data_IF_019118092654
#
_entry.id   IF_019118092654
#
_cell.length_a   1.000
_cell.length_b   1.000
_cell.length_c   1.000
_cell.angle_alpha   90.00
_cell.angle_beta   90.00
_cell.angle_gamma   90.00
#
_symmetry.space_group_name_H-M   'P 1'
#
loop_
_entity.id
_entity.type
_entity.pdbx_description
1 polymer ?
#
# COMPACT_ATOMS: atom_id res chain seq x y z
N UNK A 1 -50.90 -61.69 -8.45
CA UNK A 1 -50.06 -61.53 -7.26
C UNK A 1 -48.19 -61.45 -8.17
N UNK A 2 -47.94 -60.58 -7.62
CA UNK A 2 -46.63 -60.19 -7.69
C UNK A 2 -46.49 -59.30 -8.99
N UNK A 3 -46.17 -57.82 -8.13
CA UNK A 3 -45.66 -56.42 -9.11
C UNK A 3 -44.56 -56.00 -7.87
N UNK A 4 -43.40 -56.67 -8.03
CA UNK A 4 -42.43 -55.86 -7.37
C UNK A 4 -42.07 -54.23 -7.54
N UNK A 5 -42.28 -53.47 -6.20
CA UNK A 5 -41.59 -52.14 -6.67
C UNK A 5 -40.43 -51.78 -5.85
N UNK A 6 -39.59 -51.55 -6.91
CA UNK A 6 -38.03 -51.13 -6.74
C UNK A 6 -37.97 -49.75 -6.98
N UNK A 7 -37.32 -49.66 -5.08
CA UNK A 7 -37.35 -48.16 -4.82
C UNK A 7 -35.87 -47.87 -5.92
N UNK A 8 -36.01 -46.66 -6.58
CA UNK A 8 -34.65 -45.91 -6.59
C UNK A 8 -34.24 -44.79 -5.61
N UNK A 9 -32.62 -44.80 -5.81
CA UNK A 9 -32.06 -43.92 -4.68
C UNK A 9 -32.35 -42.45 -4.95
N UNK A 10 -32.04 -42.00 -4.17
CA UNK A 10 -32.36 -40.33 -4.60
C UNK A 10 -30.95 -39.96 -4.76
N UNK A 11 -30.73 -39.65 -5.64
CA UNK A 11 -29.07 -38.60 -5.86
C UNK A 11 -29.36 -37.28 -5.19
N UNK A 12 -28.13 -37.19 -4.18
CA UNK A 12 -28.16 -35.90 -3.65
C UNK A 12 -26.97 -35.45 -4.21
N UNK A 13 -27.16 -34.96 -5.73
CA UNK A 13 -26.64 -34.17 -6.60
C UNK A 13 -26.77 -32.35 -6.38
N UNK A 14 -26.38 -32.13 -5.43
CA UNK A 14 -26.05 -29.96 -5.53
C UNK A 14 -26.48 -29.67 -6.96
N UNK A 15 -26.97 -28.99 -7.02
CA UNK A 15 -27.40 -28.19 -8.39
C UNK A 15 -25.96 -27.26 -8.91
N UNK A 16 -25.99 -27.76 -10.38
CA UNK A 16 -24.09 -27.51 -10.82
C UNK A 16 -23.90 -25.99 -10.28
N UNK A 17 -24.18 -25.32 -10.15
CA UNK A 17 -23.73 -23.92 -9.34
C UNK A 17 -22.84 -23.99 -8.02
N UNK A 18 -23.78 -24.90 -7.05
CA UNK A 18 -23.24 -24.81 -5.66
C UNK A 18 -21.98 -25.72 -5.75
N UNK A 19 -21.63 -27.08 -6.06
CA UNK A 19 -20.26 -27.67 -6.05
C UNK A 19 -19.07 -26.87 -6.18
N UNK A 20 -19.20 -26.05 -7.39
CA UNK A 20 -18.30 -24.88 -7.81
C UNK A 20 -18.65 -23.82 -6.77
N UNK A 21 -18.89 -23.52 -6.33
CA UNK A 21 -19.17 -22.26 -4.97
C UNK A 21 -18.84 -23.14 -4.15
N UNK A 22 -18.69 -24.43 -3.38
CA UNK A 22 -18.14 -25.19 -2.43
C UNK A 22 -16.55 -25.23 -2.52
N UNK A 23 -16.24 -25.54 -3.79
CA UNK A 23 -14.80 -25.54 -4.45
C UNK A 23 -13.92 -24.75 -4.15
N UNK A 24 -14.63 -23.40 -4.22
CA UNK A 24 -13.89 -21.99 -4.03
C UNK A 24 -13.77 -21.91 -2.32
N UNK A 25 -14.75 -22.06 -1.73
CA UNK A 25 -14.64 -21.79 -0.20
C UNK A 25 -13.58 -22.89 0.28
N UNK A 26 -13.86 -23.93 -0.54
CA UNK A 26 -12.73 -24.77 0.24
C UNK A 26 -11.24 -24.75 -0.06
N UNK A 27 -10.86 -23.91 -1.19
CA UNK A 27 -9.63 -23.25 -2.01
C UNK A 27 -9.33 -22.18 -0.89
N UNK A 28 -10.19 -21.46 -1.26
CA UNK A 28 -9.94 -19.98 0.24
C UNK A 28 -10.16 -20.55 1.29
N UNK A 29 -10.41 -21.47 2.20
CA UNK A 29 -10.27 -21.66 3.55
C UNK A 29 -8.87 -22.39 3.64
N UNK A 30 -7.95 -22.42 2.57
CA UNK A 30 -6.54 -23.29 2.49
C UNK A 30 -5.91 -22.04 3.29
N UNK A 31 -6.25 -20.74 2.73
CA UNK A 31 -5.40 -19.09 3.34
C UNK A 31 -6.12 -19.14 4.83
N UNK A 32 -6.81 -19.95 5.55
CA UNK A 32 -7.32 -19.53 6.56
C UNK A 32 -5.80 -20.23 7.54
N UNK A 33 -6.06 -19.51 8.64
CA UNK A 33 -4.65 -19.41 10.08
C UNK A 33 -5.90 -20.71 10.70
N UNK A 34 -4.86 -22.47 10.36
CA UNK A 34 -4.87 -23.27 10.93
C UNK A 34 -4.83 -23.43 12.36
N UNK A 35 -4.86 -22.16 13.16
CA UNK A 35 -4.86 -22.26 14.23
C UNK A 35 -5.38 -21.66 15.43
N UNK A 36 -6.24 -22.09 16.77
CA UNK A 36 -6.68 -20.93 17.69
C UNK A 36 -5.57 -20.63 18.28
N UNK A 37 -5.71 -19.43 19.56
CA UNK A 37 -5.26 -18.84 20.45
C UNK A 37 -4.06 -19.56 21.29
N UNK A 38 -3.29 -19.07 20.66
CA UNK A 38 -1.99 -19.67 21.52
C UNK A 38 -1.50 -19.44 22.39
N UNK A 39 -1.32 -20.01 23.61
CA UNK A 39 -0.11 -19.35 24.40
C UNK A 39 1.09 -19.76 24.58
N UNK A 40 1.63 -20.42 23.78
CA UNK A 40 3.04 -20.77 23.62
C UNK A 40 3.41 -20.27 21.89
N UNK A 41 4.84 -20.33 21.90
CA UNK A 41 5.33 -20.00 20.30
C UNK A 41 5.05 -21.59 19.60
N UNK A 42 4.65 -21.05 18.27
CA UNK A 42 4.80 -22.27 17.43
C UNK A 42 5.45 -22.14 16.31
N UNK A 43 6.28 -22.64 15.27
CA UNK A 43 7.11 -22.40 14.39
C UNK A 43 5.91 -22.48 12.89
N UNK A 44 5.06 -22.09 13.04
CA UNK A 44 3.88 -21.84 11.67
C UNK A 44 3.93 -20.43 11.18
N UNK A 45 5.17 -21.18 9.80
CA UNK A 45 4.98 -20.06 8.90
C UNK A 45 3.44 -19.40 8.34
N UNK A 46 3.19 -18.07 8.15
CA UNK A 46 2.28 -17.50 8.01
C UNK A 46 1.76 -17.51 6.17
N UNK A 47 3.13 -17.25 5.61
CA UNK A 47 2.99 -18.19 4.05
C UNK A 47 3.44 -19.71 3.88
N UNK A 48 2.70 -20.23 4.85
CA UNK A 48 2.60 -21.59 4.29
C UNK A 48 2.66 -22.42 3.06
N UNK A 49 0.86 -21.74 2.87
CA UNK A 49 -0.28 -21.96 1.73
C UNK A 49 0.79 -21.33 0.55
N UNK A 50 2.17 -20.60 0.47
CA UNK A 50 2.15 -19.60 -0.25
C UNK A 50 3.99 -20.38 -0.87
N UNK A 51 4.63 -21.66 -0.04
CA UNK A 51 5.57 -22.07 0.02
C UNK A 51 5.99 -22.33 -1.66
N UNK A 52 5.04 -23.04 -2.43
CA UNK A 52 5.17 -23.45 -3.58
C UNK A 52 5.87 -22.29 -4.62
N UNK A 53 5.43 -21.11 -4.28
CA UNK A 53 6.01 -19.74 -4.65
C UNK A 53 7.05 -19.16 -4.67
N UNK A 54 7.69 -18.54 -5.67
CA UNK A 54 9.33 -17.92 -5.50
C UNK A 54 9.54 -17.00 -4.24
N UNK A 55 10.01 -16.60 -3.43
CA UNK A 55 10.11 -16.00 -2.36
C UNK A 55 9.51 -14.53 -2.21
N UNK A 56 10.05 -13.66 -3.33
CA UNK A 56 9.60 -12.55 -3.54
C UNK A 56 7.62 -12.52 -3.74
N UNK A 57 7.49 -13.60 -4.61
CA UNK A 57 6.48 -13.45 -5.06
C UNK A 57 4.60 -14.14 -4.14
N UNK A 58 5.58 -15.34 -3.50
CA UNK A 58 4.97 -15.74 -2.02
C UNK A 58 4.64 -14.41 -1.30
N UNK A 59 5.83 -13.42 -0.91
CA UNK A 59 5.60 -12.46 -0.20
C UNK A 59 4.68 -11.24 -0.84
N UNK A 60 5.08 -10.82 -1.94
CA UNK A 60 3.40 -9.88 -2.95
C UNK A 60 2.78 -10.69 -2.39
N UNK A 61 2.27 -11.75 -2.92
CA UNK A 61 1.14 -12.04 -2.43
C UNK A 61 0.25 -12.74 -1.27
N UNK A 62 1.33 -12.43 -0.42
CA UNK A 62 0.74 -12.63 0.94
C UNK A 62 0.61 -11.29 1.43
N UNK A 63 1.25 -10.46 0.92
CA UNK A 63 1.13 -8.90 1.24
C UNK A 63 -0.17 -8.36 0.82
N UNK A 64 -0.20 -8.69 -0.36
CA UNK A 64 -1.53 -8.45 -0.76
C UNK A 64 -2.91 -9.42 -0.24
N UNK A 65 -3.27 -10.69 0.14
CA UNK A 65 -3.84 -11.44 0.66
C UNK A 65 -4.04 -11.14 2.33
N UNK A 66 -2.91 -10.85 2.68
CA UNK A 66 -3.17 -10.27 3.95
C UNK A 66 -2.74 -8.78 4.24
N UNK A 67 -3.33 -7.75 3.71
CA UNK A 67 -3.16 -6.49 3.97
C UNK A 67 -1.80 -6.21 4.82
N UNK A 68 -0.49 -6.86 4.86
CA UNK A 68 0.31 -6.48 5.58
C UNK A 68 1.44 -6.60 4.99
N UNK A 69 2.37 -5.54 5.45
CA UNK A 69 3.55 -4.61 4.80
C UNK A 69 4.69 -5.98 5.15
N UNK A 70 5.04 -6.60 3.98
CA UNK A 70 5.84 -7.65 4.14
C UNK A 70 6.82 -7.37 4.16
N UNK A 71 7.59 -6.23 3.78
CA UNK A 71 9.48 -5.67 4.71
C UNK A 71 9.02 -4.67 5.22
N UNK A 72 10.45 -3.94 6.08
CA UNK A 72 10.46 -3.53 7.22
C UNK A 72 9.85 -2.41 6.63
N UNK A 73 10.33 -1.23 7.33
CA UNK A 73 10.27 0.47 6.62
C UNK A 73 11.64 0.66 6.48
N UNK A 74 11.72 1.88 5.54
CA UNK A 74 12.68 2.26 5.58
C UNK A 74 13.45 2.99 6.61
N UNK A 75 12.78 3.60 7.24
CA UNK A 75 13.46 3.87 8.58
C UNK A 75 14.31 2.80 9.11
N UNK A 76 13.92 1.71 9.41
CA UNK A 76 14.24 0.36 10.16
C UNK A 76 15.41 0.12 9.30
N UNK A 77 15.31 0.23 8.03
CA UNK A 77 16.58 -0.57 7.47
C UNK A 77 17.76 0.61 7.72
N UNK A 78 17.18 1.71 7.42
CA UNK A 78 18.26 2.69 7.58
C UNK A 78 19.01 2.95 9.48
N UNK A 79 17.87 2.52 9.98
CA UNK A 79 18.73 1.81 11.37
C UNK A 79 19.50 1.12 11.32
N UNK A 80 19.55 0.04 10.66
CA UNK A 80 20.18 -1.14 10.64
C UNK A 80 21.63 -1.07 10.17
N UNK A 81 21.54 0.01 8.47
CA UNK A 81 22.62 0.84 8.18
C UNK A 81 23.19 1.56 9.38
N UNK A 82 22.65 2.02 9.91
CA UNK A 82 23.69 3.22 10.67
C UNK A 82 23.98 2.27 11.92
N UNK A 83 23.68 1.07 12.48
CA UNK A 83 24.41 -0.02 13.28
C UNK A 83 25.63 -0.66 12.62
N UNK A 84 25.74 -0.32 11.56
CA UNK A 84 26.93 -1.46 10.57
C UNK A 84 26.06 -2.77 10.29
N UNK A 85 24.84 -3.52 10.51
CA UNK A 85 24.63 -4.79 10.22
C UNK A 85 24.48 -4.50 8.49
N UNK A 86 23.90 -3.60 7.70
CA UNK A 86 24.32 -3.17 6.29
C UNK A 86 24.76 -2.55 6.16
N UNK A 87 25.72 -2.46 4.76
CA UNK A 87 27.42 -1.90 4.63
C UNK A 87 26.94 -1.18 3.49
N UNK A 88 27.49 -0.07 3.03
CA UNK A 88 27.28 0.84 2.14
C UNK A 88 27.82 -0.20 1.00
N UNK A 89 28.70 -1.18 0.85
CA UNK A 89 28.91 -2.50 -0.13
C UNK A 89 27.98 -3.06 -0.29
N UNK A 90 27.37 -3.73 0.37
CA UNK A 90 26.23 -4.07 0.60
C UNK A 90 25.44 -3.78 -0.60
N UNK A 91 24.88 -2.60 -0.21
CA UNK A 91 24.08 -1.82 -1.23
C UNK A 91 24.51 -1.62 -2.35
N UNK A 92 26.18 -1.19 -2.95
CA UNK A 92 26.28 -1.28 -4.03
C UNK A 92 26.64 -2.38 -4.76
N UNK A 93 26.67 -3.69 -3.97
CA UNK A 93 26.58 -5.15 -4.92
C UNK A 93 24.91 -5.17 -5.27
N UNK A 94 24.03 -4.96 -4.37
CA UNK A 94 23.06 -5.46 -4.69
C UNK A 94 22.41 -4.29 -5.92
N UNK A 95 22.54 -3.09 -5.98
CA UNK A 95 21.98 -2.08 -6.58
C UNK A 95 23.05 -2.61 -7.92
N UNK A 96 24.40 -2.90 -7.98
CA UNK A 96 24.54 -3.23 -9.68
C UNK A 96 24.17 -4.59 -10.48
N UNK A 97 23.78 -5.26 -9.41
CA UNK A 97 22.70 -6.57 -9.90
C UNK A 97 21.62 -6.32 -10.52
N UNK A 98 20.87 -5.20 -10.12
CA UNK A 98 19.34 -4.82 -10.06
C UNK A 98 19.59 -4.07 -11.32
N UNK A 99 20.45 -3.37 -11.12
CA UNK A 99 20.65 -2.19 -12.49
C UNK A 99 21.06 -2.45 -13.85
N UNK A 100 22.14 -3.73 -13.65
CA UNK A 100 22.80 -4.51 -14.33
C UNK A 100 23.51 -3.46 -15.30
N UNK A 101 23.30 -3.94 -16.63
CA UNK A 101 23.75 -2.40 -17.56
C UNK A 101 23.52 -1.34 -17.34
N UNK A 102 22.42 -1.01 -16.71
CA UNK A 102 21.91 -0.01 -16.54
C UNK A 102 22.29 1.36 -15.43
N UNK A 103 23.30 0.27 -14.57
CA UNK A 103 24.18 0.62 -13.83
C UNK A 103 25.53 1.80 -14.28
N UNK A 104 25.78 1.81 -15.44
CA UNK A 104 26.70 2.87 -15.79
C UNK A 104 26.14 3.80 -17.00
N UNK A 105 25.00 3.30 -17.33
CA UNK A 105 24.34 4.71 -17.68
C UNK A 105 24.25 5.77 -17.35
N UNK A 106 25.20 6.76 -18.91
CA UNK A 106 25.15 8.13 -18.01
C UNK A 106 24.23 9.07 -18.06
N UNK A 107 23.94 9.93 -16.77
CA UNK A 107 22.29 10.37 -16.83
C UNK A 107 23.30 11.63 -17.42
N UNK A 108 23.10 11.90 -18.35
CA UNK A 108 23.87 13.17 -18.99
C UNK A 108 25.32 13.14 -18.52
N UNK A 109 26.01 14.22 -18.33
CA UNK A 109 27.35 14.77 -17.96
C UNK A 109 27.97 14.28 -16.64
N UNK A 110 26.97 13.96 -15.86
CA UNK A 110 26.98 14.34 -14.21
C UNK A 110 26.96 13.49 -13.21
N UNK A 111 26.28 12.13 -13.58
CA UNK A 111 25.89 10.77 -12.89
C UNK A 111 25.41 10.02 -13.95
N UNK A 112 25.18 8.48 -12.67
CA UNK A 112 24.89 7.41 -13.15
C UNK A 112 23.68 6.97 -12.39
N UNK A 113 22.39 6.04 -13.36
CA UNK A 113 21.53 5.56 -11.94
C UNK A 113 22.03 5.06 -11.00
N UNK A 114 23.10 3.93 -10.97
CA UNK A 114 23.99 3.79 -9.81
C UNK A 114 24.09 4.57 -8.74
N UNK A 115 24.32 5.74 -8.97
CA UNK A 115 24.85 6.91 -8.12
C UNK A 115 23.89 7.23 -7.38
N UNK A 116 22.79 7.76 -8.24
CA UNK A 116 21.48 8.22 -8.23
C UNK A 116 20.98 7.35 -6.92
N UNK A 117 20.46 6.13 -7.68
CA UNK A 117 20.45 5.58 -6.48
C UNK A 117 20.73 4.78 -4.99
N UNK A 118 21.92 4.82 -5.34
CA UNK A 118 22.69 4.75 -3.78
C UNK A 118 22.25 5.97 -2.93
N UNK A 119 22.75 6.91 -3.68
CA UNK A 119 22.28 8.40 -2.97
C UNK A 119 21.14 8.09 -2.21
N UNK A 120 20.14 8.31 -2.99
CA UNK A 120 18.38 8.10 -2.25
C UNK A 120 18.24 6.62 -1.11
N UNK A 121 19.14 5.62 -1.11
CA UNK A 121 19.39 4.55 -0.11
C UNK A 121 20.13 5.28 0.88
N UNK A 122 21.12 5.86 0.85
CA UNK A 122 22.14 6.87 2.30
C UNK A 122 21.32 7.69 2.55
N UNK A 123 20.95 8.70 2.28
CA UNK A 123 20.23 10.02 2.24
C UNK A 123 18.92 9.90 2.48
N UNK A 124 17.92 9.86 3.16
CA UNK A 124 16.82 10.30 3.37
C UNK A 124 16.08 11.06 2.72
N UNK A 125 15.17 10.68 1.99
CA UNK A 125 14.50 12.26 1.30
C UNK A 125 13.44 12.57 2.02
N UNK A 126 13.09 13.34 2.20
CA UNK A 126 11.56 13.86 2.79
C UNK A 126 10.63 14.05 1.80
N UNK A 127 9.59 13.01 2.34
CA UNK A 127 8.31 13.11 1.42
C UNK A 127 7.36 13.67 2.59
N UNK A 128 6.49 14.52 1.94
CA UNK A 128 5.16 15.29 2.70
C UNK A 128 3.86 15.40 1.73
N UNK A 129 2.66 15.79 1.84
CA UNK A 129 1.84 16.80 1.35
C UNK A 129 2.28 17.80 0.86
N UNK A 130 1.91 18.61 -0.36
CA UNK A 130 1.95 19.86 -0.83
C UNK A 130 2.10 21.20 -0.43
N UNK A 131 1.42 21.25 1.15
CA UNK A 131 1.08 21.94 1.87
C UNK A 131 2.02 21.71 3.23
N UNK A 132 2.61 21.04 3.41
CA UNK A 132 3.75 20.48 4.54
C UNK A 132 5.33 20.69 3.35
N UNK A 133 5.43 20.55 2.42
CA UNK A 133 6.48 21.17 1.63
C UNK A 133 6.44 22.19 1.46
N UNK A 134 5.35 23.06 0.99
CA UNK A 134 5.34 24.52 1.11
C UNK A 134 5.13 25.19 2.39
N UNK A 135 4.92 25.11 3.70
CA UNK A 135 4.99 25.26 4.63
C UNK A 135 6.88 24.65 4.96
N UNK A 136 7.32 23.85 5.15
CA UNK A 136 8.36 23.56 5.55
C UNK A 136 9.31 24.61 4.33
N UNK A 137 9.41 24.78 3.59
CA UNK A 137 10.48 25.37 2.47
C UNK A 137 10.48 27.13 2.63
N UNK A 138 8.56 27.61 3.33
CA UNK A 138 8.96 28.81 3.57
C UNK A 138 9.01 29.31 4.67
N UNK A 139 8.85 28.01 6.20
CA UNK A 139 9.31 28.67 7.61
C UNK A 139 10.76 28.22 7.99
N UNK A 140 11.17 27.35 7.38
CA UNK A 140 12.91 26.97 7.42
C UNK A 140 13.76 27.41 6.72
N UNK A 141 15.05 27.46 7.09
CA UNK A 141 16.16 27.79 6.52
C UNK A 141 16.63 26.73 5.42
N UNK A 142 15.65 25.95 4.32
CA UNK A 142 16.14 25.08 3.85
C UNK A 142 16.69 25.40 2.56
N UNK A 143 16.46 26.52 1.50
CA UNK A 143 16.46 27.34 0.86
C UNK A 143 18.04 28.60 1.16
N UNK A 144 18.62 28.54 1.77
CA UNK A 144 19.19 29.75 3.03
C UNK A 144 20.57 28.91 3.69
N UNK A 145 20.39 27.44 4.16
CA UNK A 145 21.47 26.53 4.53
C UNK A 145 21.26 25.25 4.33
N UNK A 146 22.76 24.94 4.05
CA UNK A 146 22.44 23.78 3.72
C UNK A 146 22.21 22.61 5.05
N UNK A 147 21.71 21.43 4.47
CA UNK A 147 21.46 20.50 6.00
C UNK A 147 22.51 20.16 6.90
N UNK A 148 22.55 19.63 7.86
CA UNK A 148 23.42 19.76 8.89
C UNK A 148 24.17 18.18 8.41
N UNK A 149 23.55 17.18 7.85
CA UNK A 149 24.33 15.57 7.23
C UNK A 149 24.92 15.65 6.14
N UNK A 150 25.20 17.10 5.45
CA UNK A 150 25.59 17.52 4.21
C UNK A 150 27.19 17.46 4.38
N UNK A 151 28.00 16.62 3.75
CA UNK A 151 29.92 16.97 3.97
C UNK A 151 30.22 17.60 4.11
N UNK A 152 31.21 19.06 4.33
CA UNK A 152 31.63 20.26 4.46
C UNK A 152 32.28 20.14 3.12
N UNK A 153 32.78 19.05 2.64
CA UNK A 153 33.22 19.00 1.49
C UNK A 153 32.68 19.34 -0.01
N UNK A 154 31.52 18.68 -0.06
CA UNK A 154 30.33 18.71 -0.64
C UNK A 154 29.58 19.97 -0.92
N UNK A 155 29.47 20.34 0.17
CA UNK A 155 28.92 22.44 0.71
C UNK A 155 29.74 23.06 -0.09
N UNK A 156 31.34 23.34 -0.01
CA UNK A 156 32.28 23.99 -0.68
C UNK A 156 32.29 23.78 -1.91
N UNK A 157 32.62 22.69 -2.58
CA UNK A 157 32.28 22.61 -3.57
C UNK A 157 30.98 23.33 -4.94
N UNK A 158 30.09 22.66 -3.96
CA UNK A 158 28.76 23.65 -4.66
C UNK A 158 28.34 25.07 -5.01
N UNK A 159 29.20 25.85 -3.29
CA UNK A 159 29.92 27.04 -3.48
C UNK A 159 30.96 27.39 -4.41
N UNK A 160 31.62 27.05 -4.44
CA UNK A 160 32.97 27.46 -5.51
C UNK A 160 32.48 27.00 -6.69
N UNK A 161 32.06 26.34 -7.40
CA UNK A 161 31.66 26.08 -8.21
C UNK A 161 30.76 26.79 -8.96
N UNK A 162 29.53 27.24 -8.04
CA UNK A 162 28.69 27.93 -8.14
C UNK A 162 28.92 29.57 -8.64
N UNK A 163 30.34 29.92 -7.68
CA UNK A 163 30.67 30.83 -8.05
C UNK A 163 31.54 31.65 -8.98
N UNK A 164 32.31 30.07 -9.03
CA UNK A 164 33.05 30.40 -10.25
C UNK A 164 32.05 30.98 -11.66
N UNK A 165 31.11 30.19 -11.36
CA UNK A 165 30.16 29.71 -13.05
C UNK A 165 29.41 31.22 -13.29
N UNK A 166 28.99 31.74 -12.68
CA UNK A 166 28.31 32.92 -12.04
C UNK A 166 29.42 33.83 -12.14
N UNK A 167 30.58 34.16 -11.86
CA UNK A 167 31.66 35.49 -11.65
C UNK A 167 32.17 35.34 -13.12
N UNK A 168 32.21 33.81 -14.11
CA UNK A 168 32.42 34.06 -15.65
C UNK A 168 31.18 34.44 -16.38
N UNK A 169 30.54 34.20 -15.93
CA UNK A 169 29.18 34.74 -16.85
C UNK A 169 28.73 35.99 -16.50
N UNK A 170 28.97 36.51 -15.88
CA UNK A 170 29.06 38.19 -15.21
C UNK A 170 30.68 38.77 -16.50
N UNK A 171 31.47 38.35 -16.22
CA UNK A 171 32.48 38.81 -17.05
C UNK A 171 32.43 38.60 -18.45
N UNK A 172 31.85 37.37 -18.88
CA UNK A 172 31.56 37.48 -20.88
C UNK A 172 30.34 37.99 -20.88
N UNK A 173 29.91 38.45 -20.06
CA UNK A 173 28.78 39.16 -20.31
C UNK A 173 28.84 41.14 -20.52
N UNK A 174 29.99 41.31 -21.23
CA UNK A 174 30.55 42.42 -21.48
C UNK A 174 29.87 42.45 -23.06
N UNK A 175 30.11 41.49 -23.60
CA UNK A 175 31.08 41.92 -25.21
C UNK A 175 29.47 41.28 -26.01
N UNK A 176 28.67 42.28 -26.72
CA UNK A 176 27.30 41.71 -26.98
C UNK A 176 27.13 41.39 -28.65
N UNK A 177 28.18 41.10 -29.57
CA UNK A 177 27.99 41.17 -30.58
C UNK A 177 28.05 39.61 -31.30
N UNK A 178 28.46 38.37 -30.59
CA UNK A 178 28.43 37.23 -31.09
C UNK A 178 27.65 35.93 -30.54
N UNK A 179 26.45 36.72 -30.19
CA UNK A 179 25.33 35.78 -29.05
C UNK A 179 24.63 35.38 -29.60
N UNK A 180 25.03 33.92 -30.06
CA UNK A 180 23.62 32.71 -30.62
C UNK A 180 24.70 31.27 -31.12
N UNK A 181 23.42 30.77 -30.48
CA UNK A 181 23.38 29.32 -30.10
C UNK A 181 24.21 28.47 -29.61
N UNK A 182 24.28 28.33 -28.28
CA UNK A 182 24.36 27.51 -27.74
C UNK A 182 22.79 26.48 -27.32
N UNK A 183 23.13 25.01 -27.51
CA UNK A 183 21.92 24.26 -27.46
C UNK A 183 21.08 24.39 -25.89
N UNK A 184 21.50 25.39 -24.89
CA UNK A 184 20.87 25.73 -23.48
C UNK A 184 21.07 27.13 -23.12
N UNK A 185 21.59 27.84 -24.16
CA UNK A 185 21.59 29.38 -23.79
C UNK A 185 21.01 30.51 -23.28
N UNK A 186 19.81 30.44 -23.58
CA UNK A 186 18.77 31.40 -22.83
C UNK A 186 18.23 30.98 -21.76
N UNK A 187 17.89 29.91 -21.30
CA UNK A 187 17.03 29.38 -20.52
C UNK A 187 18.13 29.43 -19.15
N UNK A 188 19.15 29.07 -19.35
CA UNK A 188 19.77 29.28 -18.01
C UNK A 188 20.11 30.52 -17.54
N UNK A 189 20.22 31.35 -18.60
CA UNK A 189 20.94 32.25 -17.94
C UNK A 189 19.55 32.95 -17.23
N UNK A 190 18.60 33.50 -17.82
CA UNK A 190 17.55 33.96 -17.04
C UNK A 190 16.94 33.59 -15.69
N UNK A 191 17.60 32.30 -15.63
CA UNK A 191 17.48 31.37 -14.18
C UNK A 191 18.07 32.53 -12.99
N UNK A 192 19.48 32.40 -13.32
CA UNK A 192 20.04 33.52 -11.86
C UNK A 192 20.21 35.01 -12.34
N UNK A 193 19.59 35.34 -13.19
CA UNK A 193 20.13 37.19 -13.81
C UNK A 193 18.85 37.86 -12.30
N UNK A 194 17.63 36.79 -12.35
CA UNK A 194 16.64 37.45 -11.83
C UNK A 194 17.15 37.25 -9.88
N UNK A 195 17.84 36.26 -9.82
CA UNK A 195 18.45 35.92 -8.73
C UNK A 195 19.41 36.82 -8.06
N UNK A 196 20.38 36.97 -8.33
CA UNK A 196 21.65 38.18 -8.73
C UNK A 196 20.97 39.48 -8.22
N UNK A 197 19.83 39.84 -8.79
CA UNK A 197 19.26 41.26 -8.80
C UNK A 197 18.51 41.13 -7.34
N UNK A 198 18.06 40.13 -6.86
CA UNK A 198 17.77 39.76 -5.70
C UNK A 198 18.54 40.05 -4.51
N UNK A 199 19.93 39.26 -4.68
CA UNK A 199 20.76 38.99 -3.52
C UNK A 199 21.57 40.31 -3.53
N UNK A 200 21.62 41.30 -4.69
CA UNK A 200 22.24 42.58 -4.61
C UNK A 200 23.33 42.71 -5.80
N UNK A 201 23.14 42.77 -6.99
CA UNK A 201 24.20 42.69 -8.25
C UNK A 201 25.12 43.51 -7.57
N UNK A 202 25.05 44.80 -7.63
CA UNK A 202 25.94 45.60 -7.12
C UNK A 202 27.44 45.34 -6.60
N UNK A 203 27.19 44.31 -5.31
CA UNK A 203 27.67 44.03 -4.23
C UNK A 203 27.98 42.04 -3.98
N UNK A 204 27.79 41.80 -5.61
CA UNK A 204 28.38 40.10 -5.65
C UNK A 204 29.57 39.95 -5.21
N UNK A 205 30.80 40.57 -5.74
CA UNK A 205 32.31 40.59 -5.49
C UNK A 205 32.03 40.51 -4.10
N UNK A 206 31.85 40.87 -3.15
CA UNK A 206 32.21 41.10 -1.53
C UNK A 206 30.88 40.43 -0.60
N UNK A 207 29.66 39.24 -1.46
CA UNK A 207 28.56 38.70 -0.98
C UNK A 207 29.23 37.66 0.19
N UNK A 208 29.04 37.60 1.91
CA UNK A 208 29.26 37.14 2.78
C UNK A 208 29.32 35.63 2.56
N UNK A 209 29.74 34.66 3.05
CA UNK A 209 29.78 33.28 3.41
C UNK A 209 28.59 32.84 3.17
N UNK A 210 27.99 33.58 3.82
CA UNK A 210 26.16 32.85 4.21
C UNK A 210 25.67 33.34 3.06
N UNK A 211 25.50 34.84 2.09
CA UNK A 211 25.11 35.15 0.96
C UNK A 211 25.09 33.99 -0.15
N UNK A 212 26.40 33.79 -0.25
CA UNK A 212 26.90 32.84 -1.69
C UNK A 212 26.40 31.29 -0.75
N UNK A 213 26.08 30.96 0.24
CA UNK A 213 25.14 29.48 0.60
C UNK A 213 24.13 29.64 0.10
N UNK A 214 23.43 30.67 0.43
CA UNK A 214 21.90 30.97 0.11
C UNK A 214 21.64 31.77 -1.35
N UNK A 215 22.41 31.84 -1.93
CA UNK A 215 22.37 32.02 -3.31
C UNK A 215 22.89 30.58 -4.10
N UNK A 216 23.42 29.70 -3.63
CA UNK A 216 23.66 28.47 -4.37
C UNK A 216 22.51 27.58 -4.28
N UNK A 217 21.95 27.57 -3.05
CA UNK A 217 21.27 26.48 -2.16
C UNK A 217 19.63 27.07 -3.52
N UNK A 218 19.07 28.66 -3.64
CA UNK A 218 17.86 29.18 -4.43
C UNK A 218 18.35 28.64 -5.77
N UNK A 219 18.97 28.85 -6.57
CA UNK A 219 20.02 28.65 -7.78
C UNK A 219 19.69 27.26 -7.99
N UNK A 220 20.44 25.91 -7.23
CA UNK A 220 20.01 24.85 -7.18
C UNK A 220 18.49 24.24 -7.39
N UNK A 221 17.91 24.58 -6.09
CA UNK A 221 16.60 24.70 -6.20
C UNK A 221 15.75 24.99 -7.28
N UNK A 222 16.16 26.39 -7.79
CA UNK A 222 15.23 26.31 -9.45
C UNK A 222 15.46 25.88 -10.52
N UNK A 223 16.97 25.31 -11.02
CA UNK A 223 17.51 24.64 -11.90
C UNK A 223 16.79 23.05 -11.39
N UNK A 224 16.81 22.74 -10.32
CA UNK A 224 15.95 21.27 -9.93
C UNK A 224 14.37 21.29 -10.15
N UNK A 225 13.90 22.49 -10.19
CA UNK A 225 12.14 22.56 -10.22
C UNK A 225 12.01 22.79 -11.67
N UNK A 226 12.91 23.59 -11.96
CA UNK A 226 12.50 24.06 -13.62
C UNK A 226 12.68 22.98 -14.72
N UNK A 227 13.90 21.89 -14.38
CA UNK A 227 13.98 20.34 -14.58
C UNK A 227 12.78 19.59 -14.69
N UNK A 228 12.63 19.32 -13.09
CA UNK A 228 11.10 18.56 -12.96
C UNK A 228 9.86 18.62 -13.43
N UNK A 229 10.07 20.22 -13.89
CA UNK A 229 8.53 20.99 -14.68
C UNK A 229 8.75 20.07 -16.04
N UNK A 230 9.65 20.44 -16.96
CA UNK A 230 10.11 19.78 -17.99
C UNK A 230 9.77 18.07 -18.61
N UNK A 231 10.17 17.58 -17.01
CA UNK A 231 9.73 15.90 -17.21
C UNK A 231 8.59 15.74 -17.13
N UNK A 232 8.22 15.11 -18.53
CA UNK A 232 6.47 14.54 -18.61
C UNK A 232 6.51 13.29 -17.60
N UNK A 233 5.95 13.41 -16.57
CA UNK A 233 5.34 12.36 -15.97
C UNK A 233 4.65 11.18 -17.25
N UNK A 234 5.31 10.58 -17.58
CA UNK A 234 4.05 9.15 -18.35
C UNK A 234 3.64 8.88 -17.17
N UNK A 235 1.92 8.93 -16.92
CA UNK A 235 1.47 8.94 -16.08
C UNK A 235 1.10 7.24 -15.27
N UNK A 236 2.09 6.55 -15.15
CA UNK A 236 1.91 5.26 -14.53
C UNK A 236 2.10 5.82 -13.34
N UNK A 237 0.70 5.71 -12.72
CA UNK A 237 -0.21 5.77 -11.78
C UNK A 237 0.43 4.32 -11.13
N UNK A 238 0.60 4.43 -9.50
CA UNK A 238 0.88 3.27 -8.79
C UNK A 238 -0.28 2.50 -9.56
N UNK A 239 -0.02 0.78 -9.22
CA UNK A 239 -0.92 0.25 -10.07
C UNK A 239 -2.42 -0.05 -9.23
N UNK A 240 -3.32 0.72 -9.17
CA UNK A 240 -4.69 0.75 -8.98
C UNK A 240 -4.78 -0.67 -8.41
N UNK A 241 -5.09 -1.02 -7.16
CA UNK A 241 -5.13 -2.19 -6.54
C UNK A 241 -6.49 -2.78 -6.85
N UNK A 242 -6.35 -4.05 -8.02
CA UNK A 242 -8.24 -4.27 -7.74
C UNK A 242 -9.36 -4.37 -6.72
N UNK A 243 -10.45 -3.68 -7.30
CA UNK A 243 -10.98 -3.73 -6.22
C UNK A 243 -11.70 -5.25 -6.13
N UNK A 244 -11.81 -5.79 -4.82
CA UNK A 244 -11.91 -6.94 -4.87
C UNK A 244 -13.65 -7.36 -4.33
N UNK A 245 -13.80 -6.15 -3.57
CA UNK A 245 -15.04 -5.85 -2.96
C UNK A 245 -16.26 -4.83 -2.77
N UNK A 246 -17.11 -5.06 -3.12
CA UNK A 246 -18.06 -3.60 -2.73
C UNK A 246 -17.78 -3.18 -1.48
N UNK A 247 -17.25 -3.07 -0.70
CA UNK A 247 -16.72 -2.40 0.63
C UNK A 247 -15.21 -1.37 -0.18
N UNK A 248 -14.85 -1.79 -0.94
CA UNK A 248 -13.90 -0.88 -1.31
C UNK A 248 -14.43 0.37 -1.64
N UNK A 249 -15.41 0.18 -2.98
CA UNK A 249 -16.04 1.06 -3.39
C UNK A 249 -17.12 2.00 -2.32
N UNK A 250 -17.65 1.91 -1.51
CA UNK A 250 -18.40 1.70 -0.40
C UNK A 250 -17.61 3.32 0.23
N UNK A 251 -16.54 2.36 0.09
CA UNK A 251 -15.24 3.13 1.55
C UNK A 251 -15.06 4.56 0.63
N UNK A 252 -14.51 4.23 -0.26
CA UNK A 252 -14.14 5.46 -1.18
C UNK A 252 -15.18 6.44 -1.24
N UNK A 253 -16.34 5.97 -1.37
CA UNK A 253 -17.64 6.69 -1.95
C UNK A 253 -18.40 7.35 -0.53
N UNK A 254 -18.07 7.05 0.52
CA UNK A 254 -18.55 7.45 1.64
C UNK A 254 -17.88 7.55 3.09
N UNK A 255 -16.52 7.42 2.54
CA UNK A 255 -15.59 7.30 4.00
C UNK A 255 -15.98 6.47 5.10
N UNK A 256 -17.21 5.47 4.87
CA UNK A 256 -17.65 4.46 5.99
C UNK A 256 -16.67 3.19 5.79
N UNK A 257 -16.68 2.43 6.32
CA UNK A 257 -16.52 0.77 6.50
C UNK A 257 -17.54 -0.12 6.73
N UNK A 258 -18.28 -0.70 6.01
CA UNK A 258 -19.20 -1.62 6.19
C UNK A 258 -18.68 -3.25 7.14
N UNK A 259 -17.69 -2.97 6.94
CA UNK A 259 -16.98 -3.97 7.68
C UNK A 259 -17.00 -4.36 9.03
N UNK A 260 -17.13 -2.53 9.36
CA UNK A 260 -16.93 -2.38 10.66
C UNK A 260 -18.40 -2.85 11.42
N UNK A 261 -19.08 -2.71 10.50
CA UNK A 261 -20.67 -2.73 11.27
C UNK A 261 -21.14 -4.25 11.06
N UNK A 262 -20.64 -5.01 10.34
CA UNK A 262 -20.68 -6.47 10.17
C UNK A 262 -19.61 -7.06 11.33
N UNK A 263 -18.50 -6.90 11.46
CA UNK A 263 -17.53 -7.11 12.17
C UNK A 263 -18.34 -7.18 13.91
N UNK A 264 -18.74 -6.00 14.26
CA UNK A 264 -19.14 -5.62 15.71
C UNK A 264 -20.56 -6.96 16.06
N UNK A 265 -20.88 -7.11 14.70
CA UNK A 265 -21.82 -7.76 14.81
C UNK A 265 -21.57 -10.04 15.66
N UNK A 266 -20.40 -9.99 14.12
CA UNK A 266 -19.93 -11.18 14.12
C UNK A 266 -18.60 -11.51 15.05
N UNK A 267 -17.99 -10.77 15.87
CA UNK A 267 -16.91 -10.79 16.96
C UNK A 267 -18.03 -11.24 18.14
N UNK A 268 -19.14 -10.82 18.52
CA UNK A 268 -20.02 -10.96 19.42
C UNK A 268 -20.37 -12.46 19.25
N UNK A 269 -21.14 -12.84 18.50
CA UNK A 269 -21.77 -13.75 17.65
C UNK A 269 -20.80 -15.01 17.72
N UNK A 270 -19.39 -14.84 16.98
CA UNK A 270 -18.25 -16.01 17.10
C UNK A 270 -17.28 -16.39 18.11
N UNK A 271 -17.86 -15.41 18.98
CA UNK A 271 -17.15 -15.45 20.26
C UNK A 271 -17.76 -16.57 21.47
N UNK A 272 -19.29 -16.17 21.23
CA UNK A 272 -20.27 -16.99 21.62
C UNK A 272 -20.46 -18.80 21.34
N UNK A 273 -20.01 -18.62 20.00
CA UNK A 273 -19.92 -19.77 18.82
C UNK A 273 -18.92 -20.87 19.19
N UNK A 274 -17.58 -19.59 19.89
CA UNK A 274 -16.44 -21.34 19.62
C UNK A 274 -15.94 -21.12 21.17
N UNK A 275 -16.88 -20.68 21.90
CA UNK A 275 -16.81 -20.11 24.02
C UNK A 275 -16.59 -22.06 24.22
N UNK A 276 -15.69 -22.55 24.97
CA UNK A 276 -15.50 -23.85 25.25
C UNK A 276 -16.02 -24.32 26.83
N UNK A 277 -17.14 -23.58 27.10
CA UNK A 277 -17.61 -23.31 28.02
C UNK A 277 -17.38 -22.35 29.46
N UNK A 278 -16.30 -21.54 29.29
CA UNK A 278 -16.48 -20.85 30.43
C UNK A 278 -17.36 -19.48 30.71
N UNK A 279 -18.04 -18.93 29.52
CA UNK A 279 -19.24 -18.30 29.31
C UNK A 279 -20.56 -19.07 30.50
N UNK A 280 -20.68 -17.97 31.30
CA UNK A 280 -21.86 -18.50 32.02
C UNK A 280 -23.70 -18.39 31.49
N UNK A 281 -23.49 -18.04 29.88
CA UNK A 281 -24.96 -18.04 29.18
C UNK A 281 -24.00 -18.77 27.44
N UNK A 282 -24.79 -19.87 27.68
CA UNK A 282 -24.51 -20.54 26.33
C UNK A 282 -24.90 -20.09 25.12
N UNK A 283 -24.25 -20.16 24.17
CA UNK A 283 -26.02 -19.65 22.66
C UNK A 283 -26.57 -20.99 22.23
N UNK A 284 -28.01 -20.49 22.17
CA UNK A 284 -28.76 -21.50 21.78
C UNK A 284 -28.51 -22.30 20.75
N UNK A 285 -28.86 -23.56 20.32
CA UNK A 285 -28.95 -24.62 19.33
C UNK A 285 -27.36 -24.33 18.18
N UNK A 286 -26.37 -24.02 19.48
CA UNK A 286 -24.75 -24.50 18.51
C UNK A 286 -24.76 -25.54 17.96
N UNK A 287 -25.67 -26.58 19.04
CA UNK A 287 -25.11 -27.84 18.35
C UNK A 287 -25.74 -28.18 16.65
N UNK A 288 -26.36 -27.25 16.23
CA UNK A 288 -26.91 -27.07 14.72
C UNK A 288 -26.19 -26.65 13.97
N UNK A 289 -24.92 -26.19 14.39
CA UNK A 289 -23.84 -25.51 13.62
C UNK A 289 -23.91 -23.93 13.38
N UNK A 290 -23.02 -23.21 12.73
CA UNK A 290 -23.03 -21.90 12.88
C UNK A 290 -24.13 -21.00 12.05
N UNK A 291 -24.51 -21.60 10.84
CA UNK A 291 -25.49 -20.46 10.35
C UNK A 291 -26.92 -20.64 11.07
N UNK A 292 -26.75 -21.92 11.00
CA UNK A 292 -28.35 -22.52 11.59
C UNK A 292 -28.58 -21.37 13.21
N UNK A 293 -27.28 -21.50 14.21
CA UNK A 293 -27.74 -21.21 15.35
C UNK A 293 -27.65 -19.30 14.75
N UNK A 294 -27.14 -18.72 14.00
CA UNK A 294 -26.94 -17.28 13.60
C UNK A 294 -28.41 -17.03 13.13
N UNK A 295 -29.15 -17.79 12.44
CA UNK A 295 -30.53 -17.67 11.96
C UNK A 295 -31.28 -17.07 13.22
N UNK A 296 -31.62 -18.69 14.04
CA UNK A 296 -32.22 -18.52 15.69
C UNK A 296 -32.11 -17.30 16.35
N UNK A 297 -30.74 -16.98 16.44
CA UNK A 297 -30.07 -15.76 17.61
C UNK A 297 -30.71 -14.53 16.49
N UNK A 298 -30.56 -14.22 15.62
CA UNK A 298 -30.70 -13.20 14.94
C UNK A 298 -32.27 -12.60 14.27
N UNK A 299 -33.06 -13.75 13.98
CA UNK A 299 -34.30 -13.79 13.50
C UNK A 299 -35.36 -13.42 14.72
N UNK A 300 -34.91 -13.16 16.06
CA UNK A 300 -35.69 -12.86 17.30
C UNK A 300 -36.05 -11.18 17.04
N UNK A 301 -36.80 -10.29 17.74
CA UNK A 301 -36.99 -9.27 17.78
C UNK A 301 -36.38 -8.79 18.98
N UNK A 302 -35.18 -8.11 18.74
CA UNK A 302 -34.51 -7.66 20.32
C UNK A 302 -34.12 -6.28 19.59
N UNK A 303 -34.19 -5.86 20.83
CA UNK A 303 -34.02 -4.16 21.13
C UNK A 303 -34.45 -3.34 19.62
N UNK A 304 -34.14 -1.66 19.80
CA UNK A 304 -34.21 -1.21 18.92
C UNK A 304 -32.75 -1.73 18.01
N UNK A 305 -32.95 -2.42 17.32
CA UNK A 305 -32.01 -2.82 15.87
C UNK A 305 -31.09 -1.43 15.83
N UNK A 306 -29.76 -1.53 15.07
CA UNK A 306 -29.11 -0.61 14.75
C UNK A 306 -29.76 -0.08 13.58
N UNK A 307 -29.87 0.75 12.72
CA UNK A 307 -30.75 1.45 11.68
C UNK A 307 -30.07 0.63 10.49
N UNK A 308 -28.95 -0.24 9.71
CA UNK A 308 -28.20 -0.74 9.49
C UNK A 308 -28.57 -2.01 9.19
N UNK A 309 -28.95 -2.91 10.73
CA UNK A 309 -29.49 -4.05 10.41
C UNK A 309 -31.08 -4.16 10.28
N UNK A 310 -31.32 -3.22 9.73
CA UNK A 310 -33.00 -3.31 9.21
C UNK A 310 -33.11 -3.91 8.29
N UNK A 311 -34.13 -4.81 8.61
CA UNK A 311 -33.90 -6.41 7.35
C UNK A 311 -33.71 -7.21 7.77
N UNK A 312 -32.53 -7.57 8.48
CA UNK A 312 -32.20 -9.01 8.98
C UNK A 312 -33.12 -9.75 9.58
N UNK A 313 -33.99 -9.77 10.57
CA UNK A 313 -34.52 -10.34 11.14
C UNK A 313 -35.66 -11.02 10.63
N UNK A 314 -35.94 -10.07 9.41
CA UNK A 314 -37.07 -10.41 8.50
C UNK A 314 -36.33 -11.28 7.39
N UNK A 315 -35.18 -11.42 7.21
CA UNK A 315 -34.42 -11.69 5.93
C UNK A 315 -34.01 -13.47 6.35
N UNK A 316 -33.81 -13.06 7.50
CA UNK A 316 -33.48 -14.80 8.45
C UNK A 316 -34.57 -15.19 8.59
N UNK A 317 -35.73 -14.86 8.69
CA UNK A 317 -36.64 -15.63 9.06
C UNK A 317 -37.36 -16.29 7.39
N UNK A 318 -36.92 -15.45 6.29
CA UNK A 318 -37.49 -15.79 4.95
C UNK A 318 -36.43 -16.85 5.07
N UNK A 319 -35.28 -17.08 5.02
CA UNK A 319 -34.11 -18.06 4.50
C UNK A 319 -34.61 -19.35 5.32
N UNK A 320 -34.91 -18.94 6.73
CA UNK A 320 -35.04 -20.45 7.45
C UNK A 320 -36.72 -20.54 6.84
N UNK A 321 -37.69 -20.12 6.39
CA UNK A 321 -39.18 -20.69 6.01
C UNK A 321 -38.80 -21.44 5.10
N UNK A 322 -37.98 -21.12 4.07
CA UNK A 322 -37.77 -21.42 2.32
C UNK A 322 -36.73 -22.27 2.50
N UNK A 323 -36.17 -22.95 3.79
CA UNK A 323 -35.45 -24.04 4.12
C UNK A 323 -34.14 -23.52 3.21
N UNK A 324 -33.61 -22.78 3.02
CA UNK A 324 -32.04 -22.52 2.83
C UNK A 324 -30.97 -22.57 2.99
N UNK A 325 -29.92 -23.52 2.69
CA UNK A 325 -28.76 -23.73 3.31
C UNK A 325 -27.65 -22.47 2.93
N UNK A 326 -26.55 -22.82 3.86
CA UNK A 326 -25.39 -21.46 4.04
C UNK A 326 -25.13 -21.48 2.45
N UNK A 327 -25.06 -22.34 1.57
CA UNK A 327 -24.21 -22.52 0.41
C UNK A 327 -25.27 -21.50 -0.28
N UNK A 328 -26.67 -21.82 -0.78
CA UNK A 328 -27.86 -21.72 -1.37
C UNK A 328 -27.84 -19.96 -0.91
N UNK A 329 -27.57 -19.55 0.51
CA UNK A 329 -27.61 -18.11 1.11
C UNK A 329 -26.61 -17.16 0.31
N UNK A 330 -25.26 -18.14 0.38
CA UNK A 330 -23.92 -17.16 0.22
C UNK A 330 -24.39 -17.04 -1.66
N UNK A 331 -24.90 -18.09 -2.78
CA UNK A 331 -24.86 -17.62 -4.18
C UNK A 331 -25.61 -16.86 -4.10
N UNK A 332 -27.13 -16.61 -3.47
CA UNK A 332 -28.15 -15.39 -3.35
C UNK A 332 -27.39 -14.30 -3.28
N UNK A 333 -26.45 -13.95 -2.52
CA UNK A 333 -25.69 -12.82 -2.30
C UNK A 333 -24.58 -12.47 -2.96
N UNK A 334 -24.17 -13.48 -3.64
CA UNK A 334 -22.99 -13.40 -4.59
C UNK A 334 -24.35 -12.72 -6.02
N UNK A 335 -25.50 -13.44 -6.10
CA UNK A 335 -25.57 -12.70 -7.27
C UNK A 335 -26.35 -11.60 -7.45
N UNK A 336 -27.08 -11.02 -5.73
CA UNK A 336 -27.22 -9.55 -5.47
C UNK A 336 -26.34 -8.73 -5.48
N UNK A 337 -25.37 -9.17 -5.72
CA UNK A 337 -23.96 -7.99 -5.44
C UNK A 337 -23.99 -8.24 -6.70
N UNK A 338 -24.21 -8.75 -8.13
CA UNK A 338 -23.77 -9.27 -9.40
C UNK A 338 -21.94 -9.37 -9.34
N UNK A 339 -21.74 -10.54 -8.39
CA UNK A 339 -20.68 -11.04 -8.59
C UNK A 339 -20.27 -12.23 -9.78
N UNK A 340 -19.43 -11.88 -10.46
CA UNK A 340 -19.32 -12.77 -11.71
C UNK A 340 -18.55 -13.82 -11.60
N UNK A 341 -18.84 -14.99 -11.93
CA UNK A 341 -18.09 -16.35 -12.01
C UNK A 341 -16.84 -16.20 -11.97
N UNK A 342 -16.05 -15.28 -13.26
CA UNK A 342 -14.27 -15.00 -13.01
C UNK A 342 -13.79 -14.38 -11.36
N UNK A 343 -14.95 -13.53 -11.11
CA UNK A 343 -14.66 -12.94 -9.83
C UNK A 343 -15.00 -13.25 -8.24
N UNK A 344 -15.28 -14.56 -8.77
CA UNK A 344 -16.34 -15.38 -7.19
C UNK A 344 -15.11 -15.58 -6.32
N UNK A 345 -14.18 -16.11 -6.75
CA UNK A 345 -13.11 -17.39 -5.90
C UNK A 345 -11.52 -16.05 -5.40
N UNK A 346 -11.48 -14.50 -5.75
CA UNK A 346 -11.03 -13.43 -5.25
C UNK A 346 -12.08 -12.68 -4.26
N UNK A 347 -12.99 -12.62 -4.45
CA UNK A 347 -14.30 -12.28 -4.03
C UNK A 347 -14.65 -12.59 -2.25
N UNK A 348 -14.77 -14.52 -2.51
CA UNK A 348 -14.70 -14.84 -1.44
C UNK A 348 -13.58 -15.13 -0.44
N UNK A 349 -12.42 -14.97 -1.19
CA UNK A 349 -11.48 -15.55 -0.16
C UNK A 349 -10.96 -13.71 0.53
N UNK A 350 -10.92 -12.52 -0.49
CA UNK A 350 -11.05 -11.61 0.47
C UNK A 350 -12.51 -11.21 1.65
N UNK A 351 -13.62 -11.89 1.20
CA UNK A 351 -14.14 -11.89 2.58
C UNK A 351 -14.53 -12.72 3.70
N UNK A 352 -14.08 -13.96 3.46
CA UNK A 352 -13.59 -15.18 4.54
C UNK A 352 -12.41 -14.54 5.18
N UNK A 353 -11.12 -13.42 5.11
CA UNK A 353 -9.81 -12.62 5.17
C UNK A 353 -10.32 -11.61 5.86
N UNK A 354 -11.60 -10.66 5.90
CA UNK A 354 -12.06 -9.58 5.99
C UNK A 354 -11.95 -9.57 8.11
N UNK A 355 -12.49 -10.61 8.43
CA UNK A 355 -12.49 -11.06 9.90
C UNK A 355 -11.42 -11.61 10.49
N UNK A 356 -10.22 -11.59 10.02
CA UNK A 356 -8.99 -12.39 10.38
C UNK A 356 -8.89 -13.03 11.34
N UNK A 357 -8.81 -14.69 11.38
CA UNK A 357 -8.75 -15.68 12.57
C UNK A 357 -9.96 -16.23 12.72
N UNK A 358 -11.40 -15.46 12.78
CA UNK A 358 -12.59 -15.76 13.18
C UNK A 358 -13.17 -16.95 12.15
N UNK A 359 -13.08 -16.98 10.57
CA UNK A 359 -13.27 -17.63 10.00
C UNK A 359 -12.25 -19.27 10.14
N UNK A 360 -11.23 -19.27 10.50
CA UNK A 360 -10.31 -20.34 11.09
C UNK A 360 -10.60 -20.68 11.72
N UNK A 361 -10.93 -20.20 12.76
CA UNK A 361 -11.62 -20.98 14.14
C UNK A 361 -12.65 -21.63 14.09
N UNK A 362 -13.79 -21.16 12.74
CA UNK A 362 -14.76 -21.43 12.54
C UNK A 362 -14.96 -22.94 11.77
N UNK A 363 -13.95 -22.91 10.73
CA UNK A 363 -13.82 -24.15 9.61
C UNK A 363 -13.04 -24.91 10.38
N UNK A 364 -12.46 -24.93 11.64
CA UNK A 364 -11.68 -26.55 12.69
C UNK A 364 -12.98 -27.27 13.06
#
# INVERSE_FOLDING_TARGET
MNSSSSLLPVGDSAPPGLDRLKTTIERAAELLPSQGPITAFVFLNTLQALEDLPFEEGLLKGANLFGVQPYLTEDRYREKMARGRIRPEDLSIVLRRDLAERADLKLGSLTTPFDVRLAMLHHPLQTGPVEELRWFVAETDALTRFREDAPQAARARVIDETKRWVMRDLRDGGDDQHRGAGPHGTHDQHLHDDLIRRFGESTIEHWPPSTWEAFSLRLLWRVCRDGALTVKSDGSAAPQRPVLRHREVLRQATNNDCDALVHDVLIRFCAAFTDQGFAGWKLPVRDRGFYRAFCEVYRLPAGPPDRWMHGLSSELARLTQQGLGPLESIRESLDLLGVGDEEQDDYITASLLALRGWAGMIWQ
#
